data_IF_408704846692
#
_entry.id   IF_408704846692
#
_cell.length_a   1.000
_cell.length_b   1.000
_cell.length_c   1.000
_cell.angle_alpha   90.00
_cell.angle_beta   90.00
_cell.angle_gamma   90.00
#
_symmetry.space_group_name_H-M   'P 1'
#
loop_
_entity.id
_entity.type
_entity.pdbx_description
1 polymer ?
#
# COMPACT_ATOMS: atom_id res chain seq x y z
N UNK A 1 -3.68 21.61 12.44
CA UNK A 1 -5.11 21.41 11.20
C UNK A 1 -5.91 20.52 11.34
N UNK A 2 -7.41 21.15 11.52
CA UNK A 2 -8.69 20.09 11.28
C UNK A 2 -9.39 20.23 10.61
N UNK A 3 -9.75 19.38 10.22
CA UNK A 3 -11.26 19.62 8.84
C UNK A 3 -12.51 18.49 9.68
N UNK A 4 -13.20 18.71 9.42
CA UNK A 4 -14.49 17.54 9.46
C UNK A 4 -15.20 16.95 7.97
N UNK A 5 -15.38 18.07 7.07
CA UNK A 5 -15.40 17.38 6.01
C UNK A 5 -14.52 17.62 4.68
N UNK A 6 -14.51 17.59 3.26
CA UNK A 6 -13.95 17.28 2.14
C UNK A 6 -13.96 19.07 1.31
N UNK A 7 -14.47 20.02 1.87
CA UNK A 7 -14.78 21.27 1.62
C UNK A 7 -13.84 21.99 2.19
N UNK A 8 -14.12 21.70 3.76
CA UNK A 8 -12.70 22.26 4.74
C UNK A 8 -11.21 21.73 4.30
N UNK A 9 -11.10 20.90 3.92
CA UNK A 9 -9.64 19.96 3.80
C UNK A 9 -9.45 20.65 2.32
N UNK A 10 -10.46 20.96 0.94
CA UNK A 10 -10.17 21.62 -0.15
C UNK A 10 -9.89 23.26 0.30
N UNK A 11 -10.68 24.04 1.18
CA UNK A 11 -10.26 25.26 1.59
C UNK A 11 -8.78 25.60 2.40
N UNK A 12 -8.32 24.48 3.06
CA UNK A 12 -6.92 24.48 3.55
C UNK A 12 -6.27 24.27 2.55
N UNK A 13 -6.04 23.29 1.52
CA UNK A 13 -5.50 22.83 0.68
C UNK A 13 -5.04 24.04 -0.08
N UNK A 14 -6.23 25.26 -0.61
CA UNK A 14 -6.17 26.32 -1.39
C UNK A 14 -5.51 27.38 -0.55
N UNK A 15 -5.86 27.46 0.48
CA UNK A 15 -5.48 28.30 1.92
C UNK A 15 -3.87 28.63 1.70
N UNK A 16 -3.41 27.07 2.17
CA UNK A 16 -1.86 26.90 2.04
C UNK A 16 -1.17 25.99 1.09
N UNK A 17 -1.52 26.76 -0.21
CA UNK A 17 -0.90 26.67 -1.39
C UNK A 17 -0.42 24.74 -1.54
N UNK A 18 -1.05 23.68 -0.77
CA UNK A 18 -0.45 22.78 -0.48
C UNK A 18 -1.39 21.70 -1.70
N UNK A 19 -0.86 20.22 -1.93
CA UNK A 19 -1.24 19.52 -1.76
C UNK A 19 -1.98 18.47 -0.93
N UNK A 20 -2.88 18.08 -1.08
CA UNK A 20 -3.74 16.92 -0.16
C UNK A 20 -2.86 15.98 1.15
N UNK A 21 -2.02 15.56 0.32
CA UNK A 21 -1.06 14.81 0.88
C UNK A 21 -0.03 15.53 2.15
N UNK A 22 0.06 16.38 1.72
CA UNK A 22 0.81 17.42 2.82
C UNK A 22 -0.14 17.65 3.90
N UNK A 23 -1.12 18.53 3.76
CA UNK A 23 -1.78 18.73 4.71
C UNK A 23 -2.27 17.27 5.46
N UNK A 24 -2.40 16.39 5.21
CA UNK A 24 -2.49 15.06 5.93
C UNK A 24 -1.59 14.84 6.63
N UNK A 25 -0.01 15.20 5.86
CA UNK A 25 0.98 14.82 6.75
C UNK A 25 1.33 15.71 7.62
N UNK A 26 0.93 17.04 7.88
CA UNK A 26 0.88 17.84 9.07
C UNK A 26 0.02 17.56 9.70
N UNK A 27 -1.24 17.04 9.46
CA UNK A 27 -2.26 16.92 10.70
C UNK A 27 -1.86 15.42 11.11
N UNK A 28 -1.42 14.64 11.06
CA UNK A 28 -0.43 13.89 11.80
C UNK A 28 0.32 13.88 12.65
N UNK A 29 1.04 15.16 12.28
CA UNK A 29 2.13 16.02 12.90
C UNK A 29 1.65 16.51 13.74
N UNK A 30 0.42 17.19 13.96
CA UNK A 30 -0.03 17.50 14.94
C UNK A 30 -1.08 16.90 15.74
N UNK A 31 -2.11 16.16 15.41
CA UNK A 31 -2.34 15.37 16.21
C UNK A 31 -1.95 14.72 16.97
N UNK A 32 -0.53 13.94 16.17
CA UNK A 32 0.53 13.22 17.12
C UNK A 32 1.14 13.62 18.50
N UNK A 33 1.34 14.97 18.17
CA UNK A 33 2.25 15.73 18.94
C UNK A 33 3.51 15.55 19.00
N UNK A 34 3.52 14.70 17.39
CA UNK A 34 5.11 14.04 17.03
C UNK A 34 5.82 14.57 15.76
N UNK A 35 7.78 14.55 15.99
CA UNK A 35 8.34 14.96 15.45
C UNK A 35 8.26 14.73 13.76
N UNK A 36 8.16 15.78 12.46
CA UNK A 36 8.04 15.49 11.83
C UNK A 36 9.05 13.85 11.14
N UNK A 37 10.47 14.11 11.51
CA UNK A 37 11.06 12.85 10.99
C UNK A 37 10.71 11.35 11.46
N UNK A 38 9.67 11.45 12.88
CA UNK A 38 9.26 10.19 13.52
C UNK A 38 7.89 9.85 12.37
N UNK A 39 7.08 10.69 11.87
CA UNK A 39 6.08 10.25 10.91
C UNK A 39 6.26 9.97 9.77
N UNK A 40 7.53 10.54 9.47
CA UNK A 40 8.23 10.05 7.66
C UNK A 40 8.64 8.79 7.95
N UNK A 41 9.45 8.52 9.05
CA UNK A 41 10.16 7.01 9.38
C UNK A 41 9.17 6.17 9.43
N UNK A 42 8.08 6.38 10.16
CA UNK A 42 7.26 5.60 10.20
C UNK A 42 6.17 4.95 9.25
N UNK A 43 6.27 5.80 7.75
CA UNK A 43 5.43 5.82 6.64
C UNK A 43 6.62 4.94 5.86
N UNK A 44 7.71 4.99 6.31
CA UNK A 44 8.98 4.18 5.41
C UNK A 44 9.22 2.66 5.96
N UNK A 45 8.60 3.02 7.37
CA UNK A 45 8.50 1.48 7.67
C UNK A 45 7.36 0.71 7.22
N UNK A 46 5.80 1.29 7.24
CA UNK A 46 4.50 0.99 6.47
C UNK A 46 4.80 0.57 4.98
N UNK A 47 5.65 1.32 4.36
CA UNK A 47 5.91 0.73 2.57
C UNK A 47 6.88 -0.40 2.79
N UNK A 48 8.18 -0.41 3.87
CA UNK A 48 8.89 -1.97 3.73
C UNK A 48 7.94 -2.90 4.18
N UNK A 49 7.21 -2.60 4.61
CA UNK A 49 6.40 -3.77 5.27
C UNK A 49 5.19 -4.31 3.99
N UNK A 50 4.87 -3.29 3.41
CA UNK A 50 4.02 -3.52 2.02
C UNK A 50 4.99 -4.09 0.90
N UNK A 51 6.12 -3.83 0.96
CA UNK A 51 6.72 -4.62 -0.35
C UNK A 51 7.60 -5.89 0.48
N UNK A 52 7.85 -6.30 1.47
CA UNK A 52 7.93 -7.59 2.16
C UNK A 52 6.61 -8.49 1.87
N UNK A 53 5.52 -7.97 2.51
CA UNK A 53 4.24 -8.82 2.45
C UNK A 53 4.11 -9.03 1.02
N UNK A 54 4.06 -8.42 -0.18
CA UNK A 54 3.97 -8.64 -1.47
C UNK A 54 4.71 -8.99 -2.10
N UNK A 55 6.08 -8.88 -1.95
CA UNK A 55 7.31 -9.78 -2.80
C UNK A 55 7.43 -11.06 -1.58
N UNK A 56 7.52 -11.11 -0.71
CA UNK A 56 8.26 -12.80 -0.13
C UNK A 56 7.26 -14.06 -0.44
N UNK A 57 5.81 -13.61 -0.41
CA UNK A 57 5.29 -15.16 -1.01
C UNK A 57 5.33 -15.40 -2.12
N UNK A 58 5.90 -14.56 -3.21
CA UNK A 58 6.48 -14.53 -4.65
C UNK A 58 7.49 -15.02 -4.74
N UNK A 59 8.34 -15.00 -4.14
CA UNK A 59 9.96 -15.53 -4.38
C UNK A 59 10.15 -16.64 -3.20
N UNK A 60 9.42 -16.98 -1.98
CA UNK A 60 9.69 -18.09 -1.45
C UNK A 60 7.90 -18.62 -0.51
N UNK A 61 6.96 -19.40 -1.55
CA UNK A 61 5.91 -19.44 -1.53
C UNK A 61 5.65 -19.57 0.10
N UNK A 62 5.01 -19.16 1.01
CA UNK A 62 4.39 -20.03 2.08
C UNK A 62 2.77 -20.36 2.01
N UNK A 63 2.35 -21.38 3.31
CA UNK A 63 1.17 -22.03 3.64
C UNK A 63 0.52 -21.24 4.42
N UNK A 64 -0.80 -21.20 4.40
CA UNK A 64 -1.71 -20.85 5.56
C UNK A 64 -1.75 -21.68 6.28
N UNK A 65 -2.31 -21.33 7.99
CA UNK A 65 -2.13 -22.39 8.74
C UNK A 65 -2.96 -23.13 8.40
N UNK A 66 -4.42 -23.26 7.50
CA UNK A 66 -5.28 -24.21 7.28
C UNK A 66 -4.62 -25.28 6.05
N UNK A 67 -3.35 -25.08 5.75
CA UNK A 67 -3.00 -25.45 4.48
C UNK A 67 -4.09 -25.37 3.06
N UNK A 68 -5.00 -23.96 2.61
CA UNK A 68 -5.99 -24.08 1.77
C UNK A 68 -5.12 -22.88 0.95
N UNK A 69 -4.51 -22.16 1.69
CA UNK A 69 -4.02 -20.90 0.44
C UNK A 69 -2.04 -21.35 0.57
N UNK A 70 -2.27 -20.91 -0.69
CA UNK A 70 -0.58 -20.46 -0.90
C UNK A 70 0.11 -21.30 -1.91
N UNK A 71 0.86 -20.16 -2.43
CA UNK A 71 1.20 -20.16 -3.49
C UNK A 71 0.83 -20.01 -5.00
N UNK A 72 -0.35 -19.21 -4.85
CA UNK A 72 -0.81 -18.68 -5.92
C UNK A 72 -0.68 -17.83 -6.36
N UNK A 73 0.12 -16.71 -5.88
CA UNK A 73 0.57 -15.22 -6.41
C UNK A 73 2.39 -15.55 -6.70
N UNK A 74 3.15 -16.49 -6.59
CA UNK A 74 3.54 -17.14 -7.71
C UNK A 74 3.71 -17.59 -8.78
N UNK A 75 2.57 -18.65 -8.42
CA UNK A 75 1.94 -19.57 -10.10
C UNK A 75 1.42 -17.98 -10.89
N UNK A 76 0.85 -17.30 -10.74
CA UNK A 76 0.47 -15.92 -11.28
C UNK A 76 1.51 -15.26 -11.66
N UNK A 77 2.13 -15.11 -11.05
CA UNK A 77 4.03 -14.52 -11.17
C UNK A 77 4.24 -15.17 -12.47
N UNK A 78 4.45 -16.47 -12.15
CA UNK A 78 4.95 -17.05 -13.38
C UNK A 78 4.46 -17.04 -14.61
N UNK A 79 2.74 -17.20 -14.46
CA UNK A 79 2.27 -17.05 -15.26
C UNK A 79 2.24 -15.74 -16.30
N UNK A 80 2.54 -14.75 -15.42
CA UNK A 80 2.64 -13.46 -16.24
C UNK A 80 4.04 -13.13 -17.32
N UNK A 81 5.07 -14.17 -16.66
CA UNK A 81 6.23 -13.88 -17.55
C UNK A 81 6.33 -14.62 -18.62
N UNK A 82 4.91 -15.99 -18.85
CA UNK A 82 5.46 -16.67 -20.11
C UNK A 82 4.21 -16.89 -20.93
N UNK A 83 2.86 -15.71 -20.58
CA UNK A 83 1.84 -15.25 -21.19
C UNK A 83 1.42 -14.16 -21.22
N UNK A 84 0.75 -13.33 -21.92
CA UNK A 84 0.00 -12.01 -21.30
C UNK A 84 -1.37 -12.45 -20.76
N UNK A 85 -1.40 -11.64 -19.62
CA UNK A 85 -3.09 -11.91 -19.26
C UNK A 85 -3.95 -10.89 -19.77
N UNK A 86 -5.20 -11.42 -19.64
CA UNK A 86 -6.25 -10.61 -20.31
C UNK A 86 -6.70 -9.45 -19.99
N UNK A 87 -5.91 -9.04 -18.60
CA UNK A 87 -5.82 -7.63 -17.98
C UNK A 87 -4.80 -6.58 -18.20
N UNK A 88 -3.88 -6.95 -19.19
CA UNK A 88 -2.85 -6.56 -18.95
C UNK A 88 -1.96 -6.51 -17.89
N UNK A 89 -0.34 -5.56 -18.42
CA UNK A 89 0.77 -6.28 -17.55
C UNK A 89 0.24 -5.55 -15.95
N UNK A 90 0.00 -4.53 -16.03
CA UNK A 90 -0.07 -3.69 -14.82
C UNK A 90 -0.78 -4.11 -13.80
N UNK A 91 -2.45 -4.69 -14.17
CA UNK A 91 -3.38 -4.66 -13.31
C UNK A 91 -3.39 -6.25 -13.02
N UNK A 92 -2.29 -7.48 -13.96
CA UNK A 92 -1.89 -8.85 -13.21
C UNK A 92 -1.07 -8.50 -12.48
N UNK A 93 -0.13 -7.28 -12.81
CA UNK A 93 0.97 -7.26 -11.11
C UNK A 93 0.02 -7.46 -9.76
N UNK A 94 -1.05 -6.06 -10.15
CA UNK A 94 -1.81 -5.80 -9.01
C UNK A 94 -2.36 -6.55 -8.11
N UNK A 95 -2.75 -7.38 -8.87
CA UNK A 95 -3.65 -8.58 -8.79
C UNK A 95 -2.50 -9.85 -7.82
N UNK A 96 -1.44 -10.08 -8.44
CA UNK A 96 -0.40 -10.72 -7.80
C UNK A 96 0.20 -10.25 -6.71
N UNK A 97 0.28 -8.76 -6.71
CA UNK A 97 0.74 -8.24 -5.50
C UNK A 97 -0.06 -8.52 -4.13
N UNK A 98 -1.35 -8.14 -4.45
CA UNK A 98 -2.69 -8.21 -3.41
C UNK A 98 -2.60 -9.74 -3.44
N UNK A 99 -2.53 -10.56 -3.75
CA UNK A 99 -2.86 -11.89 -3.67
C UNK A 99 -1.93 -12.61 -2.83
N UNK A 100 -0.11 -11.87 -3.14
CA UNK A 100 0.91 -11.99 -2.38
C UNK A 100 0.47 -11.69 -0.73
N UNK A 101 0.20 -10.55 -0.54
CA UNK A 101 0.13 -10.17 0.47
C UNK A 101 -1.17 -10.62 1.47
N UNK A 102 -2.59 -11.53 0.56
CA UNK A 102 -3.53 -11.60 1.40
C UNK A 102 -2.40 -13.44 1.80
N UNK A 103 -1.53 -14.03 1.00
CA UNK A 103 -1.14 -14.85 1.65
C UNK A 103 0.03 -15.22 2.36
N UNK A 104 0.40 -13.66 2.94
CA UNK A 104 1.40 -13.67 3.90
C UNK A 104 0.57 -13.44 5.07
N UNK A 105 -1.05 -12.66 5.02
CA UNK A 105 -1.52 -12.56 6.45
C UNK A 105 -2.20 -14.20 6.35
N UNK A 106 -2.91 -14.97 5.70
CA UNK A 106 -2.33 -16.00 5.93
C UNK A 106 -1.66 -16.70 6.39
N UNK A 107 -0.97 -16.68 6.35
CA UNK A 107 0.19 -17.45 7.04
C UNK A 107 1.06 -16.84 8.82
N UNK A 108 -0.05 -15.85 8.75
CA UNK A 108 0.26 -15.40 10.42
C UNK A 108 1.44 -13.99 10.37
N UNK A 109 1.91 -13.72 8.79
CA UNK A 109 3.10 -12.84 8.67
C UNK A 109 2.21 -11.34 8.51
N UNK A 110 3.58 -10.56 8.77
CA UNK A 110 3.15 -8.63 9.48
C UNK A 110 2.65 -8.40 7.75
N UNK A 111 1.19 -7.80 7.67
CA UNK A 111 0.95 -7.03 6.64
C UNK A 111 0.51 -5.62 7.48
N UNK A 112 0.17 -4.62 6.51
CA UNK A 112 -0.21 -3.12 7.18
C UNK A 112 -1.88 -3.47 7.39
N UNK A 113 -2.26 -2.67 8.24
CA UNK A 113 -3.89 -2.60 8.50
C UNK A 113 -4.38 -1.99 7.62
N UNK A 114 -5.53 -2.25 7.21
CA UNK A 114 -6.57 -1.15 6.43
C UNK A 114 -7.85 -1.51 6.79
N UNK A 115 -8.94 -0.07 6.34
CA UNK A 115 -9.90 -0.26 6.64
C UNK A 115 -10.83 -1.58 6.46
N UNK A 116 -10.37 -2.79 5.46
CA UNK A 116 -10.86 -4.13 5.69
C UNK A 116 -10.15 -4.71 4.86
N UNK A 117 -10.77 -5.83 5.18
CA UNK A 117 -9.66 -7.48 5.24
C UNK A 117 -9.16 -7.22 3.31
N UNK A 118 -10.12 -7.03 2.71
CA UNK A 118 -9.90 -6.55 1.47
C UNK A 118 -8.52 -5.85 0.83
N UNK A 119 -8.67 -4.38 1.86
CA UNK A 119 -7.79 -3.49 0.99
C UNK A 119 -6.42 -3.33 1.62
N UNK A 120 -6.75 -4.00 2.31
CA UNK A 120 -4.90 -4.34 3.12
C UNK A 120 -4.42 -5.02 2.11
N UNK A 121 -4.89 -6.00 1.04
CA UNK A 121 -4.39 -6.20 0.10
C UNK A 121 -4.10 -5.38 -1.17
N UNK A 122 -5.87 -4.75 -1.10
CA UNK A 122 -5.53 -4.02 -2.88
C UNK A 122 -4.47 -2.96 -2.93
N UNK A 123 -4.79 -2.23 -1.40
CA UNK A 123 -3.83 -1.15 -1.24
C UNK A 123 -2.46 -1.40 -1.50
N UNK A 124 -1.13 -2.36 -1.31
CA UNK A 124 -0.51 -2.20 -1.79
C UNK A 124 0.16 -3.26 -2.61
N UNK A 125 -1.11 -3.68 -3.03
CA UNK A 125 -1.26 -4.40 -4.76
C UNK A 125 -1.23 -3.56 -5.74
N UNK A 126 -2.03 -2.50 -5.71
CA UNK A 126 -2.39 -1.50 -6.53
C UNK A 126 -1.29 -0.50 -6.61
N UNK A 127 -0.41 0.07 -5.60
CA UNK A 127 0.43 1.05 -5.12
C UNK A 127 1.93 0.33 -5.91
N UNK A 128 2.33 -0.78 -5.18
CA UNK A 128 3.88 -1.22 -5.85
C UNK A 128 3.72 -1.27 -6.89
N UNK A 129 2.34 -2.34 -7.74
CA UNK A 129 1.87 -2.29 -9.60
C UNK A 129 2.36 -0.88 -10.09
N UNK A 130 1.92 0.02 -9.54
CA UNK A 130 1.89 1.61 -10.14
C UNK A 130 3.51 2.11 -9.60
N UNK A 131 4.13 1.62 -8.86
CA UNK A 131 5.17 2.26 -8.53
C UNK A 131 6.35 1.79 -9.82
N UNK A 132 6.12 0.30 -9.90
CA UNK A 132 6.81 -0.73 -10.76
C UNK A 132 6.71 0.60 -12.69
N UNK A 133 5.64 0.29 -12.60
CA UNK A 133 5.25 0.69 -13.57
C UNK A 133 5.35 2.12 -14.40
N UNK A 134 5.41 3.04 -13.88
CA UNK A 134 5.48 4.42 -13.97
C UNK A 134 6.75 4.64 -13.02
N UNK A 135 7.80 3.99 -12.62
CA UNK A 135 8.86 4.38 -12.10
C UNK A 135 8.80 5.19 -10.80
N UNK A 136 7.73 4.87 -10.00
CA UNK A 136 7.70 6.50 -8.98
C UNK A 136 8.85 5.94 -8.43
N UNK A 137 9.10 7.03 -7.27
CA UNK A 137 10.34 6.69 -6.14
C UNK A 137 9.36 6.78 -5.12
N UNK A 138 9.81 6.13 -3.91
CA UNK A 138 9.48 5.66 -2.79
C UNK A 138 8.81 6.74 -2.26
N UNK A 139 10.01 7.87 -2.04
CA UNK A 139 8.87 9.44 -1.54
C UNK A 139 7.72 9.65 -2.25
N UNK A 140 7.09 9.59 -3.67
CA UNK A 140 6.02 9.46 -4.47
C UNK A 140 4.59 8.38 -4.23
N UNK A 141 5.56 7.08 -2.84
CA UNK A 141 4.51 6.39 -2.83
C UNK A 141 4.23 6.64 -1.39
N UNK A 142 5.27 7.15 -0.60
CA UNK A 142 4.63 7.51 0.45
C UNK A 142 3.82 8.78 0.60
N UNK A 143 3.77 10.16 -0.02
CA UNK A 143 2.63 11.19 0.02
C UNK A 143 1.46 10.42 -0.49
N UNK A 144 1.17 9.21 -1.75
CA UNK A 144 0.23 8.57 -2.12
C UNK A 144 -0.35 7.88 -0.61
N UNK A 145 0.68 7.10 0.16
CA UNK A 145 -0.01 6.65 1.21
C UNK A 145 -0.65 7.44 2.14
N UNK A 146 -0.06 8.49 2.28
CA UNK A 146 -0.80 9.82 3.22
C UNK A 146 -1.81 9.96 2.94
N UNK A 147 -2.31 10.38 1.38
CA UNK A 147 -4.18 9.87 1.05
C UNK A 147 -4.68 8.57 1.41
N UNK A 148 -4.20 7.31 1.47
CA UNK A 148 -5.10 5.99 1.58
C UNK A 148 -5.45 5.83 2.55
N UNK A 149 -4.30 6.20 3.79
CA UNK A 149 -4.52 5.75 5.35
C UNK A 149 -4.72 6.96 6.00
N UNK A 150 -5.53 7.89 5.66
CA UNK A 150 -5.66 8.66 6.44
C UNK A 150 -7.18 8.48 7.09
N UNK A 151 -7.95 7.24 6.79
CA UNK A 151 -9.23 7.25 7.84
C UNK A 151 -9.50 6.11 8.62
N UNK A 152 -7.59 6.02 8.99
CA UNK A 152 -7.60 4.51 10.06
C UNK A 152 -7.81 5.48 11.53
#
# INVERSE_FOLDING_TARGET
>A
MDFKNANELLALCEEKNLPISEIMRIREIELGETASEIVNKKMTRVLGIMKDAAFSPIRQPVKSMGGLIGGEARKLSLHAQEKKGLCGNLLQKAITYAMATLETNASMGLIVASPTAGSAGIVPGLMLAMQEHYQFSDEEIIRALFLSLIHI
#
